data_IF_677555631837
#
_entry.id   IF_677555631837
#
_cell.length_a   1.000
_cell.length_b   1.000
_cell.length_c   1.000
_cell.angle_alpha   90.00
_cell.angle_beta   90.00
_cell.angle_gamma   90.00
#
_symmetry.space_group_name_H-M   'P 1'
#
loop_
_entity.id
_entity.type
_entity.pdbx_description
1 polymer ?
#
# COMPACT_ATOMS: atom_id res chain seq x y z
N UNK A 1 0.12 31.70 -20.53
CA UNK A 1 0.95 30.75 -22.06
C UNK A 1 0.02 29.37 -21.68
N UNK A 2 -1.18 29.42 -21.79
CA UNK A 2 -2.39 28.46 -22.17
C UNK A 2 -1.71 27.01 -23.55
N UNK A 3 -1.29 25.95 -22.89
CA UNK A 3 -0.39 25.22 -24.63
C UNK A 3 -1.82 24.43 -24.64
N UNK A 4 -2.17 24.94 -25.86
CA UNK A 4 -3.36 23.73 -26.01
C UNK A 4 -3.03 22.59 -26.69
N UNK A 5 -3.54 21.52 -26.06
CA UNK A 5 -2.94 20.34 -26.32
C UNK A 5 -3.63 20.24 -27.47
N UNK A 6 -3.49 19.93 -28.62
CA UNK A 6 -3.63 19.69 -29.94
C UNK A 6 -4.14 17.62 -29.87
N UNK A 7 -5.86 18.33 -29.75
CA UNK A 7 -6.43 16.62 -29.50
C UNK A 7 -6.53 16.25 -30.77
N UNK A 8 -5.83 16.78 -32.09
CA UNK A 8 -5.85 16.10 -33.36
C UNK A 8 -5.08 14.96 -33.51
N UNK A 9 -5.99 13.99 -34.45
CA UNK A 9 -4.88 12.63 -34.33
C UNK A 9 -3.52 12.95 -35.04
N UNK A 10 -2.36 12.28 -34.41
CA UNK A 10 -1.36 12.36 -34.57
C UNK A 10 -0.57 12.11 -36.26
N UNK A 11 0.08 13.29 -36.91
CA UNK A 11 0.48 13.00 -37.79
C UNK A 11 0.62 11.55 -38.75
N UNK A 12 -0.09 11.09 -39.65
CA UNK A 12 0.42 9.76 -40.63
C UNK A 12 2.41 9.51 -41.06
N UNK A 13 2.42 8.52 -40.31
CA UNK A 13 3.66 7.63 -39.87
C UNK A 13 4.45 7.87 -39.20
N UNK A 14 4.11 8.52 -37.99
CA UNK A 14 5.10 8.24 -36.97
C UNK A 14 4.85 6.81 -35.92
N UNK A 15 5.62 6.31 -35.80
CA UNK A 15 6.16 4.91 -34.67
C UNK A 15 6.67 5.57 -33.71
N UNK A 16 5.59 5.22 -32.67
CA UNK A 16 6.00 5.42 -31.16
C UNK A 16 6.55 4.04 -31.04
N UNK A 17 7.76 4.34 -30.40
CA UNK A 17 8.32 3.24 -29.15
C UNK A 17 7.53 3.19 -28.21
N UNK A 18 7.54 1.49 -27.98
CA UNK A 18 6.77 0.68 -26.78
C UNK A 18 7.73 1.26 -25.96
N UNK A 19 7.31 2.26 -24.89
CA UNK A 19 7.76 2.92 -23.55
C UNK A 19 8.76 1.71 -22.83
N UNK A 20 9.64 1.51 -22.29
CA UNK A 20 10.49 0.60 -21.11
C UNK A 20 10.12 0.61 -19.77
N UNK A 21 9.08 1.67 -19.60
CA UNK A 21 8.30 1.60 -18.44
C UNK A 21 6.37 0.60 -18.80
N UNK A 22 6.37 0.90 -20.06
CA UNK A 22 5.28 -0.08 -20.23
C UNK A 22 5.32 -1.22 -20.00
N UNK A 23 6.75 -1.92 -20.17
CA UNK A 23 6.60 -3.53 -19.98
C UNK A 23 7.85 -4.08 -18.24
N UNK A 24 8.56 -2.67 -17.66
CA UNK A 24 9.14 -3.06 -16.56
C UNK A 24 7.84 -2.74 -15.25
N UNK A 25 7.12 -1.59 -15.26
CA UNK A 25 5.94 -1.45 -14.68
C UNK A 25 5.20 -2.36 -14.13
N UNK A 26 4.77 -2.92 -14.77
CA UNK A 26 3.60 -4.59 -14.57
C UNK A 26 4.87 -5.82 -14.16
N UNK A 27 5.80 -5.62 -14.92
CA UNK A 27 6.53 -6.98 -14.21
C UNK A 27 6.62 -6.65 -12.56
N UNK A 28 7.48 -4.84 -12.59
CA UNK A 28 8.01 -5.04 -11.27
C UNK A 28 6.90 -5.04 -10.13
N UNK A 29 5.59 -4.65 -10.41
CA UNK A 29 4.15 -4.76 -9.98
C UNK A 29 3.75 -6.24 -9.54
N UNK A 30 4.04 -7.03 -10.56
CA UNK A 30 3.37 -8.37 -10.47
C UNK A 30 4.27 -9.30 -9.66
N UNK A 31 5.58 -9.42 -9.89
CA UNK A 31 6.85 -9.31 -8.35
C UNK A 31 6.68 -9.33 -7.15
N UNK A 32 6.38 -7.60 -7.10
CA UNK A 32 5.63 -7.26 -5.64
C UNK A 32 4.63 -7.59 -5.30
N UNK A 33 3.86 -8.07 -5.98
CA UNK A 33 2.22 -8.42 -5.35
C UNK A 33 2.99 -9.69 -4.73
N UNK A 34 3.79 -11.00 -5.64
CA UNK A 34 4.11 -12.39 -5.17
C UNK A 34 4.90 -11.88 -3.55
N UNK A 35 5.38 -11.43 -3.77
CA UNK A 35 6.59 -11.04 -2.37
C UNK A 35 5.90 -10.35 -0.87
N UNK A 36 4.26 -9.61 -1.61
CA UNK A 36 3.57 -9.69 -0.80
C UNK A 36 2.77 -10.38 -0.04
N UNK A 37 2.26 -11.66 -0.70
CA UNK A 37 1.72 -12.59 0.02
C UNK A 37 2.81 -13.35 0.99
N UNK A 38 4.03 -13.73 1.24
CA UNK A 38 4.45 -14.10 2.04
C UNK A 38 4.39 -13.18 3.60
N UNK A 39 4.08 -12.01 3.95
CA UNK A 39 3.96 -11.01 5.05
C UNK A 39 2.40 -11.00 5.03
N UNK A 40 1.69 -11.14 4.15
CA UNK A 40 0.61 -11.60 4.12
C UNK A 40 -0.33 -12.77 5.21
N UNK A 41 0.25 -14.11 4.42
CA UNK A 41 0.12 -14.68 5.47
C UNK A 41 0.69 -14.72 6.89
N UNK A 42 1.79 -13.85 6.77
CA UNK A 42 2.44 -14.37 8.39
C UNK A 42 1.40 -13.41 9.16
N UNK A 43 1.32 -11.93 8.53
CA UNK A 43 0.67 -11.43 9.67
C UNK A 43 -1.04 -11.52 9.91
N UNK A 44 -1.27 -12.24 9.19
CA UNK A 44 -3.03 -12.79 9.18
C UNK A 44 -2.99 -14.60 10.17
N UNK A 45 -1.96 -14.81 10.31
CA UNK A 45 -1.69 -15.96 11.45
C UNK A 45 -1.50 -15.19 12.77
N UNK A 46 -0.68 -13.65 12.70
CA UNK A 46 -1.10 -13.10 13.86
C UNK A 46 -2.07 -12.32 14.28
N UNK A 47 -3.03 -11.99 13.47
CA UNK A 47 -4.28 -11.54 13.62
C UNK A 47 -4.20 -9.88 13.84
N UNK A 48 -3.02 -9.41 13.34
CA UNK A 48 -2.97 -8.36 13.04
C UNK A 48 -3.12 -7.38 11.87
N UNK A 49 -4.90 -6.84 12.50
CA UNK A 49 -5.48 -6.04 11.55
C UNK A 49 -5.38 -5.18 10.59
N UNK A 50 -4.07 -4.05 11.65
CA UNK A 50 -4.29 -3.10 10.70
C UNK A 50 -3.02 -3.56 9.85
N UNK A 51 -1.29 -4.50 10.18
CA UNK A 51 -1.08 -5.01 9.18
C UNK A 51 -1.48 -5.28 8.14
N UNK A 52 -2.59 -6.12 8.23
CA UNK A 52 -3.19 -7.20 7.10
C UNK A 52 -4.06 -5.96 5.80
N UNK A 53 -4.28 -4.90 6.71
CA UNK A 53 -5.10 -3.74 5.82
C UNK A 53 -3.70 -2.99 4.84
N UNK A 54 -2.60 -2.71 5.37
CA UNK A 54 -1.45 -2.13 4.93
C UNK A 54 -1.27 -2.77 3.61
N UNK A 55 -1.03 -4.24 3.57
CA UNK A 55 -0.64 -5.33 2.80
C UNK A 55 -1.89 -5.17 1.37
N UNK A 56 -3.11 -5.39 1.76
CA UNK A 56 -4.33 -5.20 1.26
C UNK A 56 -4.29 -4.11 0.14
N UNK A 57 -4.26 -2.40 1.04
CA UNK A 57 -3.91 -1.48 0.36
C UNK A 57 -2.75 -1.49 -0.69
N UNK A 58 -1.77 -2.14 -0.68
CA UNK A 58 -0.42 -2.17 -1.69
C UNK A 58 -0.61 -3.05 -2.53
N UNK A 59 -1.67 -3.86 -2.26
CA UNK A 59 -1.74 -5.36 -3.18
C UNK A 59 -2.65 -4.50 -4.52
N UNK A 60 -3.88 -3.85 -3.88
CA UNK A 60 -4.72 -2.96 -4.92
C UNK A 60 -3.96 -1.65 -5.29
N UNK A 61 -2.74 -0.94 -4.56
CA UNK A 61 -2.29 -0.23 -5.46
C UNK A 61 -1.68 -0.70 -6.28
N UNK A 62 -0.53 -1.95 -6.25
CA UNK A 62 0.07 -2.41 -7.51
C UNK A 62 -0.57 -2.68 -8.81
N UNK A 63 -1.91 -3.20 -8.49
CA UNK A 63 -2.94 -3.97 -9.64
C UNK A 63 -3.19 -2.90 -10.08
N UNK A 64 -3.19 -1.23 -9.70
CA UNK A 64 -3.65 0.30 -10.81
C UNK A 64 -2.01 0.12 -11.36
N UNK A 65 -1.55 0.43 -10.68
CA UNK A 65 0.04 0.22 -11.56
C UNK A 65 0.38 -0.43 -12.60
N UNK A 66 -0.10 -1.80 -12.60
CA UNK A 66 -0.04 -2.95 -13.80
C UNK A 66 -1.72 -2.49 -15.05
N UNK A 67 -2.41 -2.26 -14.57
CA UNK A 67 -3.17 -1.64 -15.24
C UNK A 67 -3.28 -1.11 -16.32
N UNK A 68 -2.66 0.37 -15.98
CA UNK A 68 -2.01 1.58 -16.27
C UNK A 68 -1.20 1.20 -17.24
N UNK A 69 -0.08 0.93 -16.89
CA UNK A 69 0.64 0.26 -17.84
C UNK A 69 0.20 -0.69 -18.64
N UNK A 70 -0.64 -1.53 -18.91
CA UNK A 70 -1.39 -2.07 -20.09
C UNK A 70 -2.52 -1.39 -20.75
N UNK A 71 -3.15 -0.35 -20.36
CA UNK A 71 -4.70 0.28 -20.87
C UNK A 71 -3.86 0.88 -21.88
N UNK A 72 -2.24 2.05 -21.28
CA UNK A 72 -1.78 2.63 -22.48
C UNK A 72 0.09 2.39 -22.71
N UNK A 73 0.11 1.36 -23.05
CA UNK A 73 1.86 1.00 -23.58
C UNK A 73 2.67 2.01 -24.36
N UNK A 74 1.65 2.67 -25.31
CA UNK A 74 2.27 3.56 -26.23
C UNK A 74 1.65 5.26 -25.88
N UNK A 75 2.06 5.99 -26.37
CA UNK A 75 1.77 7.55 -26.19
C UNK A 75 1.01 8.09 -27.53
N UNK A 76 0.22 7.00 -28.32
CA UNK A 76 -0.71 7.62 -29.48
C UNK A 76 -1.90 7.84 -29.01
N UNK A 77 -2.02 9.05 -29.25
CA UNK A 77 -3.66 9.46 -28.79
C UNK A 77 -4.85 9.05 -30.04
N UNK A 78 -4.18 9.00 -31.24
CA UNK A 78 -5.39 8.28 -31.96
C UNK A 78 -5.50 6.59 -31.74
N UNK A 79 -5.21 6.14 -31.20
CA UNK A 79 -5.42 4.47 -31.07
C UNK A 79 -5.87 4.08 -29.32
N UNK A 80 -5.32 4.86 -28.67
CA UNK A 80 -5.57 4.54 -27.39
C UNK A 80 -7.04 4.63 -26.65
N UNK A 81 -7.07 3.71 -26.05
CA UNK A 81 -8.62 3.31 -25.59
C UNK A 81 -8.79 4.44 -24.71
N UNK A 82 -10.67 5.00 -24.71
CA UNK A 82 -10.93 6.23 -23.89
C UNK A 82 -10.87 5.37 -22.56
N UNK A 83 -10.40 5.36 -21.57
CA UNK A 83 -10.42 5.08 -20.29
C UNK A 83 -11.12 6.23 -19.28
N UNK A 84 -12.01 6.74 -19.80
CA UNK A 84 -12.81 8.09 -19.22
C UNK A 84 -13.27 7.27 -17.55
N UNK A 85 -13.89 6.73 -17.65
CA UNK A 85 -14.57 5.44 -16.09
C UNK A 85 -13.96 4.82 -15.44
N UNK A 86 -12.68 4.10 -16.35
CA UNK A 86 -11.67 3.74 -15.21
C UNK A 86 -11.09 4.95 -14.78
N UNK A 87 -10.21 5.89 -15.33
CA UNK A 87 -9.46 6.90 -14.33
C UNK A 87 -10.61 7.47 -13.74
N UNK A 88 -11.53 8.15 -13.72
CA UNK A 88 -12.46 8.44 -12.26
C UNK A 88 -12.74 7.61 -11.38
N UNK A 89 -12.71 6.21 -11.91
CA UNK A 89 -12.65 5.49 -10.30
C UNK A 89 -11.38 4.79 -9.57
N UNK A 90 -10.66 5.00 -10.63
CA UNK A 90 -9.89 4.79 -9.79
C UNK A 90 -8.99 6.13 -9.06
N UNK A 91 -9.30 7.45 -9.29
CA UNK A 91 -8.88 8.50 -8.67
C UNK A 91 -9.13 8.73 -7.67
N UNK A 92 -10.61 8.35 -7.69
CA UNK A 92 -11.29 8.12 -5.88
C UNK A 92 -11.14 7.23 -5.10
N UNK A 93 -10.44 5.88 -5.77
CA UNK A 93 -10.33 4.81 -4.68
C UNK A 93 -9.02 4.86 -4.39
N UNK A 94 -8.29 5.72 -5.01
CA UNK A 94 -6.93 6.06 -5.30
C UNK A 94 -6.76 7.28 -3.85
N UNK A 95 -7.40 7.88 -4.12
CA UNK A 95 -7.65 8.97 -2.45
C UNK A 95 -8.06 8.27 -1.62
N UNK A 96 -9.02 7.47 -1.77
CA UNK A 96 -9.43 6.88 -0.25
C UNK A 96 -8.00 5.83 0.17
N UNK A 97 -7.26 4.57 -1.00
CA UNK A 97 -6.59 4.01 -0.40
C UNK A 97 -5.24 5.31 0.66
N UNK A 98 -5.04 5.87 -0.13
CA UNK A 98 -4.11 7.01 0.58
C UNK A 98 -3.80 7.25 1.78
N UNK A 99 -5.26 7.36 2.06
CA UNK A 99 -5.79 8.17 3.43
C UNK A 99 -5.65 6.81 4.46
N UNK A 100 -5.95 5.81 4.06
CA UNK A 100 -6.23 4.66 4.59
C UNK A 100 -4.70 3.90 4.84
N UNK A 101 -4.08 4.12 4.08
CA UNK A 101 -2.91 3.92 4.27
C UNK A 101 -2.14 5.12 5.52
N UNK A 102 -2.46 5.49 5.17
CA UNK A 102 -1.37 6.90 6.57
C UNK A 102 -2.24 6.43 8.42
N UNK A 103 -3.83 6.13 8.09
CA UNK A 103 -4.32 6.16 9.08
C UNK A 103 -4.25 4.32 9.91
N UNK A 104 -3.73 3.69 8.78
CA UNK A 104 -3.58 2.01 9.42
C UNK A 104 -1.96 2.39 9.57
N UNK A 105 -0.78 3.23 9.61
CA UNK A 105 0.48 3.27 9.53
C UNK A 105 1.17 3.81 11.00
N UNK A 106 -0.24 4.87 11.00
CA UNK A 106 -0.43 5.54 12.54
C UNK A 106 -0.98 4.31 13.40
N UNK A 107 -1.73 3.54 13.43
CA UNK A 107 -1.91 2.34 14.02
C UNK A 107 -1.68 1.47 14.29
N UNK A 108 -0.33 1.01 13.38
CA UNK A 108 0.76 0.35 13.85
C UNK A 108 1.61 0.62 14.44
N UNK A 109 1.50 1.78 14.22
CA UNK A 109 3.12 2.68 15.03
C UNK A 109 2.70 3.19 16.52
N UNK A 110 1.48 3.10 16.55
CA UNK A 110 0.58 3.66 18.31
C UNK A 110 0.64 2.06 18.84
N UNK A 111 0.33 1.13 17.88
CA UNK A 111 0.22 -0.34 18.52
C UNK A 111 1.86 -1.13 19.01
N UNK A 112 3.22 -0.28 18.48
CA UNK A 112 4.50 -0.78 18.74
C UNK A 112 4.77 0.29 19.68
N UNK A 113 4.23 1.76 19.81
CA UNK A 113 4.85 2.42 21.02
C UNK A 113 4.33 1.73 22.48
N UNK A 114 3.03 1.38 22.57
CA UNK A 114 1.99 0.86 23.50
C UNK A 114 2.85 -0.33 23.84
N UNK A 115 3.52 -1.37 22.58
CA UNK A 115 4.45 -2.48 23.36
C UNK A 115 5.62 -2.16 23.36
N UNK A 116 6.56 -1.38 23.32
CA UNK A 116 7.41 -0.54 23.38
C UNK A 116 7.46 0.05 24.63
N UNK A 117 6.10 0.74 25.28
CA UNK A 117 6.24 1.36 26.67
C UNK A 117 5.91 0.33 27.33
N UNK A 118 6.61 -0.45 27.15
CA UNK A 118 6.41 -1.94 28.64
C UNK A 118 7.55 -1.18 29.84
N UNK A 119 8.43 -0.02 29.77
CA UNK A 119 8.89 0.28 30.78
C UNK A 119 8.36 1.20 31.77
N UNK A 120 6.63 1.43 31.75
CA UNK A 120 5.93 1.94 32.26
C UNK A 120 4.89 0.15 33.12
N UNK A 121 5.01 -1.25 32.20
CA UNK A 121 5.03 -2.13 32.66
C UNK A 121 5.76 -2.35 33.86
N UNK A 122 4.99 -1.99 35.09
CA UNK A 122 5.09 -3.03 36.14
C UNK A 122 5.98 -3.85 35.77
N UNK A 123 6.60 -4.49 35.53
CA UNK A 123 7.41 -5.98 35.63
C UNK A 123 5.91 -6.65 36.60
N UNK A 124 5.23 -7.47 35.84
CA UNK A 124 4.30 -8.17 36.36
C UNK A 124 5.01 -8.80 37.26
N UNK A 125 4.27 -8.04 38.88
CA UNK A 125 5.23 -8.81 40.15
C UNK A 125 4.08 -10.53 39.46
N UNK A 126 5.61 -11.39 39.58
CA UNK A 126 4.48 -12.94 39.51
C UNK A 126 4.30 -13.37 40.59
N UNK A 127 3.46 -13.96 40.78
CA UNK A 127 2.68 -14.12 42.03
C UNK A 127 3.51 -14.64 42.71
N UNK A 128 4.52 -14.76 42.80
CA UNK A 128 5.71 -15.14 44.01
C UNK A 128 6.34 -13.72 43.93
N UNK A 129 6.30 -12.76 43.46
CA UNK A 129 7.11 -11.00 43.83
C UNK A 129 6.23 -10.61 44.65
N UNK A 130 4.40 -11.24 44.00
CA UNK A 130 3.19 -10.22 44.96
C UNK A 130 3.81 -10.86 46.37
N UNK A 131 3.62 -11.85 46.40
CA UNK A 131 3.85 -13.11 48.15
C UNK A 131 4.75 -12.47 48.44
N UNK A 132 5.94 -12.06 47.87
CA UNK A 132 7.27 -11.69 48.62
C UNK A 132 7.27 -9.86 49.26
N UNK A 133 6.53 -9.00 48.52
CA UNK A 133 6.17 -7.99 48.86
C UNK A 133 5.42 -8.03 50.50
N UNK A 134 4.37 -8.77 50.11
CA UNK A 134 3.15 -9.23 50.97
C UNK A 134 4.00 -9.28 52.25
N UNK A 135 4.48 -10.66 52.37
CA UNK A 135 5.52 -10.89 53.16
C UNK A 135 6.56 -9.93 54.20
N UNK A 136 7.20 -8.72 53.52
CA UNK A 136 8.16 -7.41 53.65
C UNK A 136 7.20 -6.76 54.71
N UNK A 137 5.78 -6.58 54.24
CA UNK A 137 5.09 -5.23 55.24
C UNK A 137 4.45 -5.80 56.28
N UNK A 138 5.23 -6.94 56.86
CA UNK A 138 4.85 -7.52 58.24
C UNK A 138 5.95 -7.47 59.14
N UNK A 139 7.09 -7.74 58.80
CA UNK A 139 8.03 -6.85 59.48
C UNK A 139 8.41 -5.50 60.46
#
# INVERSE_FOLDING_TARGET
MSTIISTGPDAPGVNYSVSANAITLPLFSILFILLLIVPFRLLYRVNNIAACALVTINIISLIFVAMNALLWPTDSLASRFSGHIVCDIQVLIRQALYTAMTSTTCCISLFLARAVNTDNACMHESRAMKRRRVGKDYE
#
